data_IF_651102826759
#
_entry.id   IF_651102826759
#
_cell.length_a   1.000
_cell.length_b   1.000
_cell.length_c   1.000
_cell.angle_alpha   90.00
_cell.angle_beta   90.00
_cell.angle_gamma   90.00
#
_symmetry.space_group_name_H-M   'P 1'
#
loop_
_entity.id
_entity.type
_entity.pdbx_description
1 polymer ?
#
# COMPACT_ATOMS: atom_id res chain seq x y z
N UNK A 1 -47.36 -0.49 100.86
CA UNK A 1 -46.75 -1.38 101.82
C UNK A 1 -45.21 -1.27 101.86
N UNK A 2 -44.79 -0.32 103.17
CA UNK A 2 -43.87 -1.11 104.42
C UNK A 2 -42.31 -0.19 103.52
N UNK A 3 -42.26 1.05 104.64
CA UNK A 3 -40.70 1.63 105.09
C UNK A 3 -39.75 1.95 103.90
N UNK A 4 -38.73 2.65 104.69
CA UNK A 4 -38.58 3.88 105.52
C UNK A 4 -37.19 4.71 105.31
N UNK A 5 -36.25 5.92 105.82
CA UNK A 5 -36.53 7.12 106.11
C UNK A 5 -35.40 7.36 105.92
N UNK A 6 -35.54 8.97 106.15
CA UNK A 6 -34.56 10.43 105.60
C UNK A 6 -33.30 9.83 106.42
N UNK A 7 -31.52 10.41 106.06
CA UNK A 7 -30.46 11.14 107.23
C UNK A 7 -30.22 12.19 105.97
N UNK A 8 -29.84 13.13 106.57
CA UNK A 8 -29.06 14.57 106.04
C UNK A 8 -27.30 14.34 106.63
N UNK A 9 -26.43 13.97 105.74
CA UNK A 9 -25.63 15.61 106.01
C UNK A 9 -24.28 15.78 105.47
N UNK A 10 -23.79 16.66 105.31
CA UNK A 10 -22.57 17.77 105.47
C UNK A 10 -22.19 17.84 103.69
N UNK A 11 -21.27 19.07 103.55
CA UNK A 11 -20.94 19.85 102.12
C UNK A 11 -19.63 19.35 102.06
N UNK A 12 -19.38 19.30 100.73
CA UNK A 12 -17.88 19.06 100.04
C UNK A 12 -17.04 20.12 100.00
N UNK A 13 -15.87 19.73 100.56
CA UNK A 13 -14.54 20.60 100.50
C UNK A 13 -13.87 20.33 98.97
N UNK A 14 -13.34 21.56 98.55
CA UNK A 14 -12.50 21.65 97.63
C UNK A 14 -11.22 20.52 98.08
N UNK A 15 -10.72 19.64 96.89
CA UNK A 15 -9.97 18.70 97.08
C UNK A 15 -8.51 19.89 95.67
N UNK A 16 -7.31 19.55 95.83
CA UNK A 16 -5.99 20.52 96.15
C UNK A 16 -5.73 20.46 94.26
N UNK A 17 -5.12 21.07 93.95
CA UNK A 17 -4.01 21.19 92.62
C UNK A 17 -2.75 20.79 92.42
N UNK A 18 -3.19 20.61 91.18
CA UNK A 18 -1.74 19.48 90.98
C UNK A 18 -0.75 20.59 89.76
N UNK A 19 0.18 20.39 89.49
CA UNK A 19 0.93 21.52 89.08
C UNK A 19 0.98 20.71 87.04
N UNK A 20 1.47 22.19 86.36
CA UNK A 20 1.31 22.03 85.37
C UNK A 20 1.90 21.22 84.39
N UNK A 21 1.58 20.80 83.56
CA UNK A 21 2.45 20.00 81.73
C UNK A 21 3.40 21.09 81.13
N UNK A 22 4.26 21.16 80.49
CA UNK A 22 5.01 21.70 79.28
C UNK A 22 4.07 22.28 78.23
N UNK A 23 3.66 23.73 77.71
CA UNK A 23 3.07 23.80 76.52
C UNK A 23 3.62 23.09 75.47
N UNK A 24 3.36 22.38 74.36
CA UNK A 24 4.00 22.28 73.47
C UNK A 24 3.76 23.49 72.12
N UNK A 25 5.17 23.54 71.77
CA UNK A 25 5.32 24.79 70.86
C UNK A 25 4.19 23.82 69.54
N UNK A 26 3.88 24.97 68.78
CA UNK A 26 2.88 25.11 67.81
C UNK A 26 4.35 24.53 66.23
N UNK A 27 4.10 23.73 66.00
CA UNK A 27 4.47 23.26 64.48
C UNK A 27 4.09 24.20 63.49
N UNK A 28 4.82 25.21 62.70
CA UNK A 28 3.81 26.01 61.89
C UNK A 28 3.33 25.18 60.62
N UNK A 29 2.22 25.60 59.76
CA UNK A 29 1.12 24.88 58.74
C UNK A 29 2.22 24.49 57.95
N UNK A 30 2.74 22.96 57.20
CA UNK A 30 3.40 22.83 56.13
C UNK A 30 2.01 23.11 55.00
N UNK A 31 2.36 23.97 54.25
CA UNK A 31 1.84 24.63 53.67
C UNK A 31 1.72 23.61 52.04
N UNK A 32 0.65 23.02 51.77
CA UNK A 32 0.93 22.27 50.97
C UNK A 32 1.68 22.49 49.29
N UNK A 33 2.53 21.82 48.98
CA UNK A 33 3.48 22.48 47.76
C UNK A 33 2.77 22.82 46.19
N UNK A 34 1.42 22.43 46.24
CA UNK A 34 1.01 23.06 45.57
C UNK A 34 0.52 24.43 45.68
N UNK A 35 0.37 24.74 46.19
CA UNK A 35 0.02 25.93 47.58
C UNK A 35 1.38 27.48 46.91
N UNK A 36 2.15 26.37 47.46
CA UNK A 36 3.70 27.24 47.10
C UNK A 36 3.97 27.34 45.67
N UNK A 37 3.87 26.66 45.05
CA UNK A 37 4.02 26.72 42.82
C UNK A 37 2.88 27.54 42.50
N UNK A 38 2.02 27.59 43.27
CA UNK A 38 0.94 28.67 42.55
C UNK A 38 1.25 30.32 43.17
N UNK A 39 1.54 30.15 44.29
CA UNK A 39 2.37 31.46 44.59
C UNK A 39 3.52 32.03 44.28
N UNK A 40 4.30 31.12 44.14
CA UNK A 40 5.73 31.28 43.26
C UNK A 40 5.31 31.79 41.71
N UNK A 41 4.48 31.15 40.86
CA UNK A 41 4.05 31.41 39.76
C UNK A 41 2.96 32.92 39.67
N UNK A 42 2.41 33.06 41.04
CA UNK A 42 1.79 34.51 40.79
C UNK A 42 2.72 35.55 41.35
N UNK A 43 3.71 34.98 42.22
CA UNK A 43 4.71 36.03 42.02
C UNK A 43 5.73 36.31 41.32
N UNK A 44 6.29 35.46 40.18
CA UNK A 44 6.60 35.45 38.65
C UNK A 44 5.98 36.22 38.12
N UNK A 45 4.60 36.05 37.80
CA UNK A 45 4.21 37.10 37.23
C UNK A 45 3.73 38.25 36.77
N UNK A 46 4.31 38.74 38.06
CA UNK A 46 4.34 40.44 38.73
C UNK A 46 5.61 41.07 38.80
N UNK A 47 6.35 40.38 38.61
CA UNK A 47 7.90 40.96 38.57
C UNK A 47 8.74 40.31 37.05
N UNK A 48 9.61 41.67 36.45
CA UNK A 48 10.49 41.50 35.35
C UNK A 48 10.63 40.48 34.83
N UNK A 49 11.41 39.74 36.06
CA UNK A 49 12.78 38.37 35.57
C UNK A 49 11.36 37.38 35.34
N UNK A 50 10.65 37.04 36.39
CA UNK A 50 9.53 36.01 36.36
C UNK A 50 8.68 35.99 35.40
N UNK A 51 8.05 36.76 34.43
CA UNK A 51 7.91 37.44 33.09
C UNK A 51 8.51 36.73 32.09
N UNK A 52 10.05 37.12 32.30
CA UNK A 52 10.90 36.41 31.30
C UNK A 52 10.96 34.68 31.08
N UNK A 53 11.03 34.15 32.47
CA UNK A 53 10.58 32.96 32.91
C UNK A 53 9.76 32.07 32.15
N UNK A 54 8.61 32.91 32.44
CA UNK A 54 7.37 32.45 31.50
C UNK A 54 7.03 32.13 30.35
N UNK A 55 7.71 33.21 29.58
CA UNK A 55 7.77 33.56 27.99
C UNK A 55 8.81 32.45 27.31
N UNK A 56 10.04 32.52 28.57
CA UNK A 56 11.22 30.82 27.71
C UNK A 56 10.17 29.76 28.06
N UNK A 57 9.48 29.50 29.19
CA UNK A 57 8.93 28.48 29.47
C UNK A 57 7.58 28.07 28.48
N UNK A 58 7.18 29.16 28.20
CA UNK A 58 5.88 28.76 26.88
C UNK A 58 6.87 28.63 25.77
N UNK A 59 7.58 29.20 25.33
CA UNK A 59 8.27 29.04 23.96
C UNK A 59 8.86 27.53 24.07
N UNK A 60 9.96 27.30 25.10
CA UNK A 60 10.12 26.25 25.30
C UNK A 60 9.39 24.84 24.97
N UNK A 61 8.12 24.85 25.63
CA UNK A 61 6.75 24.29 25.38
C UNK A 61 6.39 24.35 24.30
N UNK A 62 5.98 25.65 23.42
CA UNK A 62 5.65 25.36 21.78
C UNK A 62 6.22 25.04 20.99
N UNK A 63 7.50 24.71 21.39
CA UNK A 63 8.99 24.16 20.33
C UNK A 63 8.73 22.43 20.41
N UNK A 64 8.36 22.35 22.27
CA UNK A 64 8.25 20.57 22.52
C UNK A 64 7.17 20.86 21.35
N UNK A 65 6.28 21.00 21.77
CA UNK A 65 4.36 20.60 21.04
C UNK A 65 4.96 20.42 19.85
N UNK A 66 5.32 21.58 18.57
CA UNK A 66 5.74 21.33 17.73
C UNK A 66 6.36 20.48 17.29
N UNK A 67 7.73 20.00 17.96
CA UNK A 67 8.03 18.78 17.81
C UNK A 67 7.51 17.81 17.55
N UNK A 68 6.83 17.25 18.72
CA UNK A 68 6.07 16.26 19.27
C UNK A 68 5.10 15.71 18.26
N UNK A 69 4.28 17.22 17.86
CA UNK A 69 2.94 16.51 16.70
C UNK A 69 3.85 16.67 15.22
N UNK A 70 4.67 17.02 14.94
CA UNK A 70 5.34 16.62 13.56
C UNK A 70 6.03 15.69 13.96
N UNK A 71 6.83 15.18 14.83
CA UNK A 71 7.38 13.63 14.65
C UNK A 71 5.99 12.55 14.43
N UNK A 72 5.06 12.56 15.72
CA UNK A 72 3.95 12.37 15.06
C UNK A 72 3.23 11.68 13.58
N UNK A 73 2.76 13.07 13.39
CA UNK A 73 2.30 12.91 11.67
C UNK A 73 3.03 12.56 11.07
N UNK A 74 4.92 12.66 11.14
CA UNK A 74 5.41 12.09 10.09
C UNK A 74 5.76 10.57 10.25
N UNK A 75 5.78 10.44 11.59
CA UNK A 75 5.90 8.79 11.84
C UNK A 75 5.14 8.09 11.11
N UNK A 76 3.86 8.45 11.01
CA UNK A 76 2.15 7.76 10.62
C UNK A 76 2.32 7.69 9.48
N UNK A 77 3.21 8.52 8.28
CA UNK A 77 3.10 8.89 6.79
C UNK A 77 4.29 7.97 6.41
N UNK A 78 5.70 8.20 7.46
CA UNK A 78 6.41 7.48 7.29
C UNK A 78 6.14 5.58 7.03
N UNK A 79 5.10 5.58 8.24
CA UNK A 79 4.90 3.77 8.39
C UNK A 79 3.61 3.76 7.40
N UNK A 80 2.95 5.15 6.27
CA UNK A 80 2.38 4.36 5.22
C UNK A 80 3.13 4.33 3.93
N UNK A 81 4.38 5.39 3.97
CA UNK A 81 4.85 4.74 2.63
C UNK A 81 5.64 3.62 2.90
N UNK A 82 6.31 2.75 4.09
CA UNK A 82 7.24 1.81 4.72
C UNK A 82 5.89 1.02 3.95
N UNK A 83 4.33 1.07 4.70
CA UNK A 83 3.47 -0.19 4.05
C UNK A 83 3.55 -0.32 2.41
N UNK A 84 3.17 0.68 1.67
CA UNK A 84 3.03 0.83 0.16
C UNK A 84 4.55 -0.20 -0.57
N UNK A 85 5.72 0.02 0.17
CA UNK A 85 6.89 -0.52 -0.68
C UNK A 85 6.71 -1.86 -0.04
N UNK A 86 6.84 -1.95 1.31
CA UNK A 86 7.28 -3.43 1.72
C UNK A 86 6.03 -4.63 1.75
N UNK A 87 4.34 -4.37 1.82
CA UNK A 87 3.52 -5.07 1.87
C UNK A 87 2.71 -4.46 0.55
N UNK A 88 2.09 -3.67 0.75
CA UNK A 88 0.69 -3.73 -0.44
C UNK A 88 1.46 -3.36 -1.68
N UNK A 89 2.31 -3.04 -2.15
CA UNK A 89 2.76 -2.98 -3.20
C UNK A 89 3.47 -4.97 -3.84
N UNK A 90 3.89 -5.47 -2.98
CA UNK A 90 4.69 -7.15 -3.30
C UNK A 90 3.29 -7.51 -3.41
N UNK A 91 2.15 -7.19 -2.50
CA UNK A 91 0.58 -8.52 -2.45
C UNK A 91 -0.11 -7.94 -3.46
N UNK A 92 -0.11 -6.76 -3.87
CA UNK A 92 -0.81 -6.26 -5.43
C UNK A 92 -0.06 -7.24 -6.49
N UNK A 93 1.13 -6.62 -6.45
CA UNK A 93 2.29 -7.64 -7.73
C UNK A 93 1.71 -8.62 -7.47
N UNK A 94 1.64 -9.92 -6.58
CA UNK A 94 1.72 -11.35 -6.07
C UNK A 94 0.62 -11.50 -6.54
N UNK A 95 -0.46 -10.88 -6.33
CA UNK A 95 -1.74 -11.25 -6.84
C UNK A 95 -2.38 -11.02 -8.42
N UNK A 96 -1.45 -10.29 -9.22
CA UNK A 96 -1.30 -10.15 -10.58
C UNK A 96 -0.83 -11.53 -10.87
N UNK A 97 0.13 -11.84 -10.36
CA UNK A 97 1.43 -12.82 -10.88
C UNK A 97 0.41 -14.48 -10.83
N UNK A 98 -0.48 -14.65 -9.74
CA UNK A 98 -1.31 -15.65 -9.63
C UNK A 98 -1.94 -15.64 -10.67
N UNK A 99 -3.00 -14.59 -11.11
CA UNK A 99 -3.86 -14.61 -12.17
C UNK A 99 -2.82 -15.31 -13.22
N UNK A 100 -2.01 -14.20 -13.36
CA UNK A 100 -1.15 -14.58 -14.75
C UNK A 100 -0.77 -15.94 -14.61
N UNK A 101 -0.12 -16.68 -14.00
CA UNK A 101 0.55 -18.10 -13.78
C UNK A 101 -1.16 -19.33 -14.03
N UNK A 102 -2.33 -18.49 -13.40
CA UNK A 102 -3.38 -19.44 -13.56
C UNK A 102 -3.67 -19.79 -15.23
N UNK A 103 -3.68 -18.23 -16.05
CA UNK A 103 -4.17 -17.98 -16.86
C UNK A 103 -3.15 -18.49 -18.18
N UNK A 104 -2.07 -18.56 -17.86
CA UNK A 104 -0.55 -19.23 -18.66
C UNK A 104 -0.83 -20.92 -18.46
N UNK A 105 -0.80 -21.08 -17.49
CA UNK A 105 -1.09 -22.75 -17.24
C UNK A 105 -2.04 -23.18 -18.24
N UNK A 106 -3.63 -22.40 -18.02
CA UNK A 106 -4.45 -23.02 -18.84
C UNK A 106 -4.20 -22.88 -20.55
N UNK A 107 -4.24 -21.91 -21.19
CA UNK A 107 -2.90 -21.19 -22.34
C UNK A 107 -2.20 -22.47 -22.65
N UNK A 108 -1.53 -23.06 -21.98
CA UNK A 108 -0.26 -23.90 -21.84
C UNK A 108 -1.08 -25.55 -21.87
N UNK A 109 -1.81 -25.83 -21.16
CA UNK A 109 -2.61 -26.93 -21.05
C UNK A 109 -3.18 -27.21 -22.29
N UNK A 110 -3.99 -26.52 -22.70
CA UNK A 110 -4.92 -26.23 -24.34
C UNK A 110 -4.15 -26.45 -25.61
N UNK A 111 -3.22 -25.64 -25.33
CA UNK A 111 -1.87 -25.90 -26.65
C UNK A 111 -1.36 -26.98 -26.53
N UNK A 112 -1.27 -27.76 -25.53
CA UNK A 112 -0.39 -28.90 -25.55
C UNK A 112 -1.23 -30.01 -25.53
N UNK A 113 -2.91 -30.20 -25.12
CA UNK A 113 -3.31 -30.84 -25.84
C UNK A 113 -4.10 -31.04 -27.04
N UNK A 114 -4.27 -29.71 -27.70
CA UNK A 114 -4.02 -29.47 -29.27
C UNK A 114 -3.32 -30.22 -30.45
N UNK A 115 -1.96 -30.63 -29.69
CA UNK A 115 -0.24 -30.68 -30.45
C UNK A 115 -0.60 -32.32 -30.32
N UNK A 116 -1.27 -32.99 -30.14
CA UNK A 116 -1.86 -34.42 -30.07
C UNK A 116 -1.35 -34.92 -28.24
N UNK A 117 -1.17 -37.22 -28.86
CA UNK A 117 -1.24 -37.07 -27.79
C UNK A 117 0.02 -37.63 -27.18
N UNK A 118 1.27 -36.86 -28.04
CA UNK A 118 2.50 -36.73 -27.37
C UNK A 118 2.35 -35.26 -27.05
N UNK A 119 2.41 -34.72 -26.08
CA UNK A 119 2.31 -33.32 -25.76
C UNK A 119 4.02 -32.95 -25.74
N UNK A 120 4.46 -31.81 -26.24
CA UNK A 120 5.54 -31.45 -26.27
C UNK A 120 6.17 -31.60 -24.92
N UNK A 121 7.27 -31.46 -24.30
CA UNK A 121 8.10 -31.61 -23.09
C UNK A 121 7.93 -29.85 -22.39
N UNK A 122 8.19 -29.17 -23.55
CA UNK A 122 8.59 -27.66 -23.25
C UNK A 122 6.99 -26.57 -22.96
N UNK A 123 6.03 -27.68 -23.63
CA UNK A 123 4.77 -27.00 -23.38
C UNK A 123 4.16 -27.58 -22.02
N UNK A 124 4.46 -29.04 -21.52
CA UNK A 124 4.33 -29.52 -20.20
C UNK A 124 5.29 -29.05 -19.42
N UNK A 125 6.49 -28.82 -19.52
CA UNK A 125 7.28 -27.92 -18.05
C UNK A 125 6.80 -26.63 -18.08
N UNK A 126 6.66 -26.19 -18.92
CA UNK A 126 5.73 -24.53 -18.51
C UNK A 126 4.61 -24.52 -18.27
N UNK A 127 3.64 -25.43 -17.94
CA UNK A 127 2.19 -25.82 -17.44
C UNK A 127 2.43 -25.92 -16.31
N UNK A 128 3.63 -26.83 -15.61
CA UNK A 128 3.97 -27.30 -14.38
C UNK A 128 4.26 -26.20 -13.62
N UNK A 129 5.72 -25.23 -14.29
CA UNK A 129 6.37 -24.34 -13.72
C UNK A 129 4.93 -22.83 -13.34
N UNK A 130 4.32 -23.11 -14.28
CA UNK A 130 3.22 -22.18 -14.09
C UNK A 130 2.32 -22.04 -12.38
N UNK A 131 1.97 -23.93 -12.45
CA UNK A 131 1.06 -24.08 -11.48
C UNK A 131 1.78 -24.01 -10.26
N UNK A 132 3.33 -24.37 -10.10
CA UNK A 132 3.65 -24.23 -9.06
C UNK A 132 4.25 -22.90 -9.00
N UNK A 133 4.19 -21.68 -9.52
CA UNK A 133 4.37 -20.67 -8.98
C UNK A 133 3.31 -20.05 -8.42
N UNK A 134 1.80 -20.25 -9.15
CA UNK A 134 0.83 -19.88 -8.84
C UNK A 134 0.50 -20.59 -7.34
N UNK A 135 0.81 -21.91 -7.08
CA UNK A 135 0.48 -22.53 -5.72
C UNK A 135 1.67 -21.65 -4.56
N UNK A 136 2.83 -21.39 -5.05
CA UNK A 136 3.81 -20.76 -4.25
C UNK A 136 3.15 -19.07 -3.85
N UNK A 137 2.92 -19.09 -4.74
CA UNK A 137 2.19 -17.11 -4.54
C UNK A 137 1.33 -17.20 -3.68
N UNK A 138 -0.18 -18.56 -4.17
CA UNK A 138 -1.18 -18.41 -2.71
C UNK A 138 -0.92 -18.97 -1.72
N UNK A 139 0.07 -19.60 -1.37
CA UNK A 139 0.67 -19.87 0.15
C UNK A 139 0.98 -18.40 0.38
N UNK A 140 2.24 -17.74 -0.04
CA UNK A 140 2.88 -16.06 -0.11
C UNK A 140 1.73 -15.70 0.73
N UNK A 141 0.60 -15.27 -0.32
CA UNK A 141 -0.39 -14.24 -0.13
C UNK A 141 -1.27 -14.93 0.98
N UNK A 142 -1.73 -16.30 1.25
CA UNK A 142 -2.45 -16.85 2.56
C UNK A 142 -1.52 -16.52 3.81
N UNK A 143 -0.16 -16.50 3.99
CA UNK A 143 0.53 -16.25 5.05
C UNK A 143 0.61 -14.39 5.34
N UNK A 144 -0.20 -13.72 4.80
CA UNK A 144 0.34 -12.20 4.81
C UNK A 144 -1.46 -11.27 4.85
N UNK A 145 -2.42 -12.63 4.56
CA UNK A 145 -3.65 -12.14 4.81
C UNK A 145 -5.08 -12.64 5.39
N UNK A 146 -5.47 -12.68 6.50
CA UNK A 146 -6.49 -12.51 7.10
C UNK A 146 -7.68 -13.46 6.25
N UNK A 147 -7.94 -14.61 7.04
CA UNK A 147 -8.70 -15.25 5.87
C UNK A 147 -10.76 -14.51 6.07
N UNK A 148 -10.53 -13.84 7.16
CA UNK A 148 -11.92 -13.06 6.99
C UNK A 148 -12.03 -11.26 6.07
N UNK A 149 -11.05 -11.68 5.53
CA UNK A 149 -11.27 -10.20 4.56
C UNK A 149 -11.87 -10.99 3.10
N UNK A 150 -12.21 -9.64 2.31
CA UNK A 150 -12.15 -9.82 0.79
C UNK A 150 -10.90 -10.75 0.29
N UNK A 151 -9.86 -10.79 0.10
CA UNK A 151 -8.93 -11.26 -0.17
C UNK A 151 -8.61 -12.54 0.46
N UNK A 152 -8.59 -12.63 1.67
CA UNK A 152 -8.79 -13.87 2.18
C UNK A 152 -9.84 -15.16 1.75
N UNK A 153 -10.76 -14.49 0.98
CA UNK A 153 -11.59 -15.31 0.52
C UNK A 153 -11.54 -15.98 -0.75
N UNK A 154 -11.04 -14.95 -1.12
CA UNK A 154 -10.66 -15.39 -3.15
C UNK A 154 -9.70 -16.24 -2.96
N UNK A 155 -8.35 -15.95 -2.01
CA UNK A 155 -7.47 -16.90 -2.15
C UNK A 155 -8.08 -18.75 -1.16
N UNK A 156 -8.69 -18.38 -0.84
CA UNK A 156 -10.18 -19.56 -0.15
C UNK A 156 -10.11 -20.59 -0.89
N UNK A 157 -10.68 -19.74 -2.40
CA UNK A 157 -11.54 -20.28 -3.15
C UNK A 157 -10.36 -20.97 -4.48
N UNK A 158 -9.60 -19.73 -4.87
CA UNK A 158 -8.26 -20.40 -5.76
C UNK A 158 -7.22 -21.67 -5.18
N UNK A 159 -7.22 -21.92 -3.48
CA UNK A 159 -6.89 -23.12 -3.05
C UNK A 159 -7.46 -24.13 -2.92
N UNK A 160 -8.71 -24.39 -3.23
CA UNK A 160 -9.66 -25.31 -3.00
C UNK A 160 -10.00 -25.72 -4.41
N UNK A 161 -10.33 -24.61 -5.18
CA UNK A 161 -10.19 -25.38 -6.79
C UNK A 161 -8.81 -25.20 -7.78
N UNK A 162 -7.84 -24.87 -7.33
CA UNK A 162 -6.95 -25.05 -8.25
C UNK A 162 -6.00 -26.68 -8.21
N UNK A 163 -6.56 -27.12 -7.06
CA UNK A 163 -6.29 -28.83 -7.18
C UNK A 163 -7.15 -29.52 -7.92
N UNK A 164 -8.38 -29.19 -8.00
CA UNK A 164 -9.50 -29.77 -9.05
C UNK A 164 -9.80 -29.65 -10.47
N UNK A 165 -9.00 -27.81 -10.92
CA UNK A 165 -8.65 -28.07 -11.92
C UNK A 165 -7.29 -28.51 -12.88
N UNK A 166 -6.14 -28.96 -11.61
CA UNK A 166 -4.77 -29.66 -12.05
C UNK A 166 -5.46 -31.35 -12.38
N UNK A 167 -6.41 -31.60 -11.40
CA UNK A 167 -6.55 -32.88 -11.51
C UNK A 167 -7.40 -33.66 -12.65
N UNK A 168 -8.49 -32.30 -13.46
CA UNK A 168 -9.20 -32.23 -14.84
C UNK A 168 -7.84 -32.38 -16.38
N UNK A 169 -7.19 -31.53 -15.73
CA UNK A 169 -5.78 -31.68 -16.78
C UNK A 169 -5.48 -32.50 -17.26
N UNK A 170 -4.84 -33.62 -15.80
CA UNK A 170 -4.62 -34.69 -16.12
C UNK A 170 -5.02 -35.87 -16.47
N UNK A 171 -6.38 -35.91 -15.89
CA UNK A 171 -7.43 -37.14 -16.59
C UNK A 171 -7.68 -36.32 -18.47
N UNK A 172 -7.24 -35.27 -18.82
CA UNK A 172 -7.66 -35.02 -19.97
C UNK A 172 -6.44 -35.12 -20.91
N UNK A 173 -5.35 -35.26 -20.03
CA UNK A 173 -4.11 -35.71 -20.77
C UNK A 173 -3.76 -37.23 -21.00
N UNK A 174 -4.03 -38.22 -19.97
CA UNK A 174 -3.92 -39.23 -19.97
C UNK A 174 -5.19 -39.95 -20.86
N UNK A 175 -6.17 -39.46 -21.32
CA UNK A 175 -7.54 -39.84 -22.30
C UNK A 175 -6.81 -39.58 -23.58
N UNK A 176 -5.99 -38.22 -23.57
CA UNK A 176 -5.47 -37.61 -25.00
C UNK A 176 -4.86 -38.89 -25.52
N UNK A 177 -3.65 -39.19 -24.28
CA UNK A 177 -2.30 -40.07 -24.81
C UNK A 177 -3.26 -41.41 -25.04
N UNK A 178 -4.54 -41.62 -24.76
CA UNK A 178 -5.22 -43.17 -25.30
C UNK A 178 -6.08 -43.07 -26.73
N UNK A 179 -5.98 -41.85 -27.37
CA UNK A 179 -6.56 -40.82 -28.48
C UNK A 179 -8.25 -41.16 -28.01
N UNK A 180 -8.58 -41.17 -26.45
CA UNK A 180 -10.48 -40.89 -25.68
C UNK A 180 -10.62 -39.99 -25.92
N UNK A 181 -11.90 -39.67 -27.20
CA UNK A 181 -12.59 -38.06 -26.94
C UNK A 181 -13.00 -37.31 -25.86
N UNK A 182 -12.95 -38.60 -24.69
CA UNK A 182 -13.23 -38.21 -23.08
C UNK A 182 -12.22 -36.82 -22.80
N UNK A 183 -10.49 -37.54 -23.39
CA UNK A 183 -9.47 -36.42 -23.06
C UNK A 183 -10.39 -34.78 -23.36
N UNK A 184 -10.56 -34.35 -24.38
CA UNK A 184 -11.68 -33.31 -24.62
C UNK A 184 -12.62 -32.62 -24.01
N UNK A 185 -13.28 -33.53 -23.21
CA UNK A 185 -14.76 -33.16 -22.23
C UNK A 185 -13.63 -32.95 -21.39
N UNK A 186 -13.31 -33.38 -20.37
CA UNK A 186 -12.54 -33.07 -19.45
C UNK A 186 -11.60 -32.14 -19.05
N UNK A 187 -10.85 -31.74 -20.57
CA UNK A 187 -9.64 -30.07 -20.97
C UNK A 187 -10.85 -29.10 -21.25
N UNK A 188 -12.36 -29.60 -21.60
CA UNK A 188 -13.43 -28.32 -21.59
C UNK A 188 -14.14 -28.03 -20.30
N UNK A 189 -14.01 -28.97 -19.38
CA UNK A 189 -14.45 -28.80 -17.87
C UNK A 189 -13.66 -28.07 -17.11
N UNK A 190 -12.16 -28.48 -16.97
CA UNK A 190 -11.40 -28.22 -16.53
C UNK A 190 -11.16 -26.47 -17.10
N UNK A 191 -11.01 -25.86 -18.30
CA UNK A 191 -10.96 -24.52 -18.88
C UNK A 191 -12.53 -23.93 -18.00
N UNK A 192 -13.39 -24.62 -17.85
CA UNK A 192 -14.75 -24.10 -17.51
C UNK A 192 -14.74 -23.70 -16.18
N UNK A 193 -13.84 -24.74 -15.29
CA UNK A 193 -13.44 -23.86 -14.09
C UNK A 193 -12.31 -22.71 -13.89
N UNK A 194 -11.39 -22.76 -14.61
CA UNK A 194 -10.14 -22.03 -14.96
C UNK A 194 -10.90 -20.49 -15.19
N UNK A 195 -11.97 -20.59 -16.23
CA UNK A 195 -12.91 -19.13 -16.84
C UNK A 195 -13.64 -18.98 -15.80
N UNK A 196 -14.04 -19.40 -15.29
CA UNK A 196 -15.93 -19.40 -14.51
C UNK A 196 -15.26 -19.18 -13.24
N UNK A 197 -14.64 -20.15 -12.61
CA UNK A 197 -14.21 -19.77 -11.01
C UNK A 197 -12.36 -19.44 -10.73
N UNK A 198 -11.79 -19.83 -11.22
CA UNK A 198 -10.29 -19.72 -10.42
C UNK A 198 -10.32 -18.02 -11.16
N UNK A 199 -9.84 -18.06 -12.62
CA UNK A 199 -9.17 -16.38 -12.84
C UNK A 199 -10.04 -15.10 -12.81
N UNK A 200 -11.59 -15.56 -12.43
CA UNK A 200 -12.95 -14.51 -11.94
C UNK A 200 -12.06 -14.33 -10.35
N UNK A 201 -11.79 -15.29 -9.89
CA UNK A 201 -11.46 -15.31 -8.10
C UNK A 201 -9.94 -14.58 -7.68
N UNK A 202 -8.88 -14.75 -8.61
CA UNK A 202 -7.93 -14.29 -8.72
C UNK A 202 -8.38 -12.70 -9.35
N UNK A 203 -8.76 -12.22 -10.44
CA UNK A 203 -9.48 -10.72 -10.70
C UNK A 203 -9.78 -10.21 -9.28
N UNK A 204 -10.77 -10.94 -8.85
CA UNK A 204 -11.28 -9.89 -7.50
C UNK A 204 -10.13 -10.07 -6.25
N UNK A 205 -9.22 -11.05 -6.35
CA UNK A 205 -7.97 -11.12 -5.53
C UNK A 205 -7.38 -9.69 -5.61
N UNK A 206 -6.96 -9.64 -7.50
CA UNK A 206 -6.16 -8.54 -7.44
C UNK A 206 -6.78 -7.28 -7.33
N UNK A 207 -8.12 -6.78 -7.36
CA UNK A 207 -8.73 -5.82 -7.34
C UNK A 207 -8.81 -5.53 -5.88
N UNK A 208 -8.73 -6.53 -4.99
CA UNK A 208 -9.04 -5.89 -3.47
C UNK A 208 -7.35 -5.14 -2.89
N UNK A 209 -6.69 -6.46 -3.59
CA UNK A 209 -5.33 -5.81 -3.25
C UNK A 209 -4.85 -4.37 -3.83
N UNK A 210 -5.09 -4.13 -5.36
CA UNK A 210 -4.82 -2.82 -5.71
C UNK A 210 -6.02 -1.79 -5.24
N UNK A 211 -7.06 -1.98 -5.04
CA UNK A 211 -7.80 -1.26 -3.84
C UNK A 211 -7.27 -0.71 -2.06
N UNK A 212 -6.62 -1.39 -1.89
CA UNK A 212 -5.60 -1.21 -0.70
C UNK A 212 -4.89 -0.32 -0.70
N UNK A 213 -3.86 -0.76 -1.84
CA UNK A 213 -2.91 0.18 -2.38
C UNK A 213 -2.85 1.36 -2.60
N UNK A 214 -4.11 1.51 -3.02
CA UNK A 214 -4.81 3.25 -2.99
C UNK A 214 -4.85 3.87 -2.11
N UNK A 215 -5.88 3.29 -0.78
CA UNK A 215 -5.97 3.54 0.25
C UNK A 215 -4.70 4.07 0.73
N UNK A 216 -3.53 3.03 1.31
CA UNK A 216 -2.62 3.03 1.69
C UNK A 216 -1.61 4.40 1.32
N UNK A 217 -1.49 4.84 0.20
CA UNK A 217 -0.99 5.59 -0.71
C UNK A 217 -2.02 6.65 -0.68
N UNK A 218 -3.14 7.04 -0.19
CA UNK A 218 -4.14 8.52 -0.52
C UNK A 218 -4.10 8.95 0.71
N UNK A 219 -3.22 7.95 1.67
CA UNK A 219 -3.19 8.31 3.44
C UNK A 219 -1.48 8.90 3.21
N UNK A 220 -0.90 8.26 3.01
CA UNK A 220 0.52 8.82 3.02
C UNK A 220 0.69 10.23 1.93
N UNK A 221 -0.31 10.88 1.30
CA UNK A 221 -0.13 11.76 0.66
C UNK A 221 -0.70 12.81 1.16
N UNK A 222 -1.80 12.78 2.24
CA UNK A 222 -2.41 14.07 3.23
C UNK A 222 -1.71 15.05 3.63
N UNK A 223 -1.86 16.29 3.68
CA UNK A 223 -1.01 17.24 4.32
C UNK A 223 -1.18 17.57 5.69
N UNK A 224 0.02 17.64 6.26
CA UNK A 224 0.14 17.62 7.45
C UNK A 224 -0.52 19.28 7.89
N UNK A 225 -1.53 19.33 7.69
CA UNK A 225 -2.05 21.00 8.48
C UNK A 225 -1.77 21.59 9.63
N UNK A 226 -1.84 20.60 10.09
CA UNK A 226 -1.91 20.51 12.05
C UNK A 226 -0.52 20.76 11.95
N UNK A 227 0.75 20.28 11.75
CA UNK A 227 1.89 20.32 12.18
C UNK A 227 2.72 21.55 11.57
N UNK A 228 1.83 21.59 10.60
CA UNK A 228 2.53 22.96 9.64
C UNK A 228 2.06 24.54 10.65
N UNK A 229 0.92 24.24 10.75
CA UNK A 229 -0.09 25.14 11.46
C UNK A 229 0.87 25.73 13.20
N UNK A 230 0.60 24.60 13.48
CA UNK A 230 1.48 24.83 14.81
C UNK A 230 2.85 25.61 14.91
N UNK A 231 3.47 24.82 13.67
CA UNK A 231 4.92 25.62 13.63
C UNK A 231 4.99 26.91 12.78
N UNK A 232 4.14 27.50 12.07
CA UNK A 232 3.79 28.81 11.89
C UNK A 232 3.20 29.56 13.16
N UNK A 233 2.51 28.97 14.47
CA UNK A 233 2.44 29.55 15.57
C UNK A 233 3.85 29.48 16.38
N UNK A 234 4.23 28.72 16.32
CA UNK A 234 5.83 28.73 17.30
C UNK A 234 6.67 30.04 16.82
N UNK A 235 6.87 29.68 15.37
CA UNK A 235 7.68 31.38 14.58
C UNK A 235 7.02 32.57 15.20
N UNK A 236 5.76 32.60 14.62
CA UNK A 236 5.21 33.65 14.83
C UNK A 236 5.28 34.26 16.58
N UNK A 237 4.86 33.74 17.72
CA UNK A 237 5.71 33.69 19.07
C UNK A 237 6.96 33.75 18.88
N UNK A 238 7.81 32.94 18.57
CA UNK A 238 9.08 33.21 18.62
C UNK A 238 9.93 34.44 18.37
N UNK A 239 9.09 35.40 16.83
CA UNK A 239 9.36 36.56 16.80
C UNK A 239 9.14 37.47 17.56
N UNK A 240 7.95 37.20 18.00
CA UNK A 240 7.11 38.30 18.54
C UNK A 240 7.54 38.58 19.94
N UNK A 241 8.53 37.23 20.63
CA UNK A 241 9.35 37.38 21.70
C UNK A 241 10.65 38.37 21.45
N UNK A 242 10.81 37.62 20.27
CA UNK A 242 12.33 38.59 20.12
C UNK A 242 12.11 40.09 19.73
N UNK A 243 11.40 40.78 19.00
CA UNK A 243 10.95 42.01 18.61
C UNK A 243 10.26 42.93 19.91
N UNK A 244 9.75 41.67 20.95
CA UNK A 244 9.32 42.67 22.22
C UNK A 244 10.60 42.86 23.47
N UNK A 245 11.78 41.79 22.82
CA UNK A 245 12.78 42.50 23.73
C UNK A 245 13.49 43.09 22.98
N UNK A 246 13.95 43.17 22.07
CA UNK A 246 14.70 44.61 21.27
C UNK A 246 14.03 45.73 21.65
N UNK A 247 12.90 46.21 21.75
CA UNK A 247 12.24 47.59 21.60
C UNK A 247 12.12 47.82 23.49
N UNK A 248 11.79 46.79 24.40
CA UNK A 248 11.95 47.31 25.37
C UNK A 248 12.93 47.35 26.20
N UNK A 249 14.48 46.65 25.75
CA UNK A 249 16.20 46.68 26.29
C UNK A 249 17.07 47.08 25.15
N UNK A 250 16.30 47.31 23.87
CA UNK A 250 17.56 48.07 23.15
C UNK A 250 18.54 47.40 22.45
N UNK A 251 18.69 46.06 23.09
CA UNK A 251 19.84 44.94 22.92
C UNK A 251 19.54 43.89 22.41
N UNK A 252 21.01 43.86 21.63
CA UNK A 252 20.95 42.91 20.44
C UNK A 252 20.52 41.73 20.62
N UNK A 253 20.63 40.79 19.61
CA UNK A 253 19.36 39.39 19.51
C UNK A 253 19.75 38.68 21.14
N UNK A 254 19.21 37.95 21.38
CA UNK A 254 19.44 36.73 22.35
C UNK A 254 19.76 35.08 21.48
N UNK A 255 20.70 34.80 21.58
CA UNK A 255 21.74 33.74 20.52
C UNK A 255 20.78 32.35 21.14
N UNK A 256 20.17 31.80 22.27
CA UNK A 256 19.26 30.86 22.39
C UNK A 256 17.99 31.03 21.89
N UNK A 257 17.08 32.15 21.51
CA UNK A 257 16.36 32.54 20.52
C UNK A 257 16.95 32.20 19.51
N UNK A 258 17.62 32.61 19.11
CA UNK A 258 17.59 32.73 17.45
C UNK A 258 18.32 31.23 16.99
N UNK A 259 18.85 30.61 17.86
CA UNK A 259 19.34 29.07 17.78
C UNK A 259 18.12 28.45 17.78
N UNK A 260 17.01 28.63 18.49
CA UNK A 260 15.61 27.92 18.60
C UNK A 260 14.88 28.03 17.77
N UNK A 261 15.44 29.65 17.21
CA UNK A 261 14.21 29.61 15.70
C UNK A 261 14.91 29.68 14.43
N UNK A 262 16.02 29.14 14.21
CA UNK A 262 17.43 28.33 13.26
C UNK A 262 16.38 27.27 13.16
N UNK A 263 16.58 26.66 14.08
CA UNK A 263 16.12 24.94 14.54
C UNK A 263 14.40 24.85 14.14
N UNK A 264 13.86 25.69 15.06
CA UNK A 264 12.32 25.49 14.12
C UNK A 264 12.21 25.83 12.46
N UNK A 265 12.89 27.21 11.70
CA UNK A 265 12.75 27.07 10.58
C UNK A 265 13.31 25.96 10.01
N UNK A 266 14.65 25.22 10.18
CA UNK A 266 15.16 23.92 9.41
C UNK A 266 13.92 22.90 9.71
N UNK A 267 13.46 22.63 11.05
CA UNK A 267 12.43 21.60 10.24
C UNK A 267 10.71 22.00 10.05
N UNK A 268 10.58 23.12 9.67
CA UNK A 268 9.58 23.73 8.53
C UNK A 268 10.43 23.36 7.56
N UNK A 269 10.72 23.99 7.02
CA UNK A 269 11.85 23.54 5.44
C UNK A 269 12.06 22.47 5.32
N UNK A 270 12.31 21.40 6.00
CA UNK A 270 12.63 20.51 5.98
C UNK A 270 11.41 19.73 5.95
N UNK A 271 10.45 19.68 6.86
CA UNK A 271 8.99 19.21 6.94
C UNK A 271 8.21 19.62 5.33
N UNK A 272 8.37 21.01 4.91
CA UNK A 272 7.68 21.13 3.66
C UNK A 272 8.41 20.90 2.65
N UNK A 273 9.60 20.56 2.43
CA UNK A 273 10.40 20.07 1.45
C UNK A 273 10.20 18.84 1.15
N UNK A 274 10.41 18.20 2.29
CA UNK A 274 10.71 16.79 2.25
C UNK A 274 9.34 15.97 2.07
N UNK A 275 7.75 17.08 2.53
CA UNK A 275 6.88 16.20 1.98
C UNK A 275 6.25 16.88 0.76
N UNK A 276 6.98 17.41 0.12
CA UNK A 276 6.69 18.32 -1.30
C UNK A 276 7.44 17.18 -2.42
N UNK A 277 8.67 16.90 -1.84
CA UNK A 277 9.31 15.50 -2.77
C UNK A 277 8.41 13.95 -2.10
N UNK A 278 8.18 14.05 -1.43
CA UNK A 278 7.35 12.75 -0.90
C UNK A 278 5.71 13.06 -1.70
N UNK A 279 5.37 13.89 -2.20
CA UNK A 279 4.16 13.93 -2.55
C UNK A 279 4.16 13.98 -4.11
N UNK A 280 5.48 14.78 -4.33
CA UNK A 280 5.65 14.25 -5.70
C UNK A 280 6.23 12.88 -6.90
N UNK A 281 6.87 12.28 -5.45
CA UNK A 281 7.21 11.14 -5.77
C UNK A 281 6.46 9.77 -5.60
N UNK A 282 5.36 9.82 -4.64
CA UNK A 282 4.40 9.15 -4.82
C UNK A 282 3.50 9.15 -6.30
N UNK A 283 3.28 10.62 -6.59
CA UNK A 283 2.02 10.89 -7.12
C UNK A 283 2.68 10.58 -8.47
N UNK A 284 3.96 10.57 -9.05
CA UNK A 284 4.34 9.76 -10.19
C UNK A 284 4.59 8.56 -9.89
N UNK A 285 4.53 8.15 -8.77
CA UNK A 285 4.57 6.46 -8.83
C UNK A 285 3.41 5.79 -8.94
N UNK A 286 2.18 6.87 -8.70
CA UNK A 286 0.86 6.43 -8.90
C UNK A 286 0.08 6.58 -10.34
N UNK A 287 0.86 7.84 -11.24
CA UNK A 287 0.40 8.02 -12.33
C UNK A 287 1.21 7.55 -13.44
N UNK A 288 2.28 7.42 -13.27
CA UNK A 288 3.48 6.66 -14.07
C UNK A 288 3.01 5.34 -14.59
N UNK A 289 3.49 4.66 -12.43
CA UNK A 289 3.61 3.19 -12.02
C UNK A 289 2.09 2.62 -12.03
N UNK A 290 1.92 2.75 -11.26
CA UNK A 290 0.13 2.43 -11.00
C UNK A 290 -0.74 2.16 -11.95
N UNK A 291 -1.33 3.23 -12.37
CA UNK A 291 -2.42 3.14 -13.66
C UNK A 291 -1.72 2.38 -14.84
N UNK A 292 -0.36 2.37 -15.44
CA UNK A 292 0.41 1.40 -16.17
C UNK A 292 0.13 0.08 -15.92
N UNK A 293 0.60 0.33 -14.75
CA UNK A 293 0.45 -1.47 -14.13
C UNK A 293 -0.45 -2.01 -14.38
N UNK A 294 -1.79 -1.31 -13.92
CA UNK A 294 -3.34 -1.79 -13.96
C UNK A 294 -3.59 -2.44 -14.97
N UNK A 295 -3.69 -0.81 -16.10
CA UNK A 295 -3.82 -1.04 -17.68
C UNK A 295 -3.33 -2.50 -18.28
N UNK A 296 -1.80 -2.19 -18.37
CA UNK A 296 -0.92 -3.70 -18.57
C UNK A 296 -1.21 -4.90 -18.07
N UNK A 297 -1.52 -4.55 -16.47
CA UNK A 297 -2.06 -6.39 -16.30
C UNK A 297 -3.30 -6.25 -16.84
N UNK A 298 -4.71 -5.52 -16.67
CA UNK A 298 -6.22 -6.06 -17.44
C UNK A 298 -5.27 -6.50 -19.21
N UNK A 299 -4.57 -5.73 -20.16
CA UNK A 299 -4.44 -6.37 -21.10
C UNK A 299 -3.54 -7.88 -21.55
N UNK A 300 -3.02 -8.07 -20.42
CA UNK A 300 -2.44 -8.96 -20.38
C UNK A 300 -3.29 -10.23 -19.82
N UNK A 301 -3.84 -10.18 -19.00
CA UNK A 301 -5.07 -11.06 -18.49
C UNK A 301 -6.15 -11.03 -20.04
N UNK A 302 -6.37 -10.11 -20.63
CA UNK A 302 -7.39 -10.48 -21.72
C UNK A 302 -6.59 -11.40 -23.11
N UNK A 303 -5.21 -10.87 -23.39
CA UNK A 303 -4.20 -11.42 -23.66
C UNK A 303 -4.42 -12.90 -23.71
N UNK A 304 -4.33 -13.16 -22.64
CA UNK A 304 -4.57 -14.93 -22.05
C UNK A 304 -6.00 -15.58 -22.53
N UNK A 305 -6.80 -14.71 -21.89
CA UNK A 305 -8.30 -15.18 -22.17
C UNK A 305 -8.52 -15.37 -23.56
N UNK A 306 -8.21 -14.77 -24.35
CA UNK A 306 -8.17 -14.90 -26.05
C UNK A 306 -7.53 -16.00 -26.48
N UNK A 307 -6.21 -16.07 -26.33
CA UNK A 307 -5.50 -17.57 -26.55
C UNK A 307 -5.82 -18.24 -26.16
N UNK A 308 -6.59 -18.67 -24.43
CA UNK A 308 -6.96 -19.97 -24.19
C UNK A 308 -8.32 -19.77 -25.42
N UNK A 309 -8.91 -19.15 -25.32
CA UNK A 309 -10.18 -18.96 -26.53
C UNK A 309 -10.20 -19.71 -27.46
N UNK A 310 -9.34 -18.53 -28.38
CA UNK A 310 -8.92 -19.39 -29.51
C UNK A 310 -8.36 -20.80 -29.60
N UNK A 311 -7.76 -21.28 -28.97
CA UNK A 311 -7.50 -22.70 -28.44
C UNK A 311 -8.49 -23.39 -28.70
N UNK A 312 -9.50 -22.81 -27.55
CA UNK A 312 -10.80 -23.90 -27.13
C UNK A 312 -11.80 -23.69 -29.04
N UNK A 313 -11.78 -22.52 -29.79
CA UNK A 313 -12.42 -23.24 -31.11
C UNK A 313 -12.10 -24.22 -31.86
N UNK A 314 -10.76 -24.30 -31.94
CA UNK A 314 -10.61 -25.74 -32.43
C UNK A 314 -10.64 -26.94 -31.60
N UNK A 315 -10.67 -27.11 -30.55
CA UNK A 315 -10.80 -28.09 -29.13
C UNK A 315 -12.34 -28.70 -29.25
N UNK A 316 -13.14 -27.57 -29.33
CA UNK A 316 -14.85 -28.03 -29.34
C UNK A 316 -15.29 -28.00 -30.40
N UNK A 317 -14.68 -27.50 -31.84
CA UNK A 317 -15.16 -27.48 -32.86
C UNK A 317 -16.64 -27.04 -33.35
N UNK A 318 -17.27 -26.04 -32.78
CA UNK A 318 -18.65 -25.14 -32.62
C UNK A 318 -19.69 -26.39 -31.84
N UNK A 319 -18.83 -27.09 -31.11
CA UNK A 319 -19.95 -28.06 -30.11
C UNK A 319 -20.61 -26.98 -28.81
N UNK A 320 -19.89 -26.07 -28.40
CA UNK A 320 -20.26 -25.38 -27.89
C UNK A 320 -21.06 -23.57 -28.49
N UNK A 321 -22.20 -23.76 -27.67
CA UNK A 321 -22.82 -22.72 -28.48
C UNK A 321 -23.20 -21.37 -27.30
N UNK A 322 -23.31 -19.92 -27.94
CA UNK A 322 -23.86 -19.01 -27.21
C UNK A 322 -25.18 -19.77 -26.09
N UNK A 323 -25.96 -18.59 -25.69
CA UNK A 323 -26.87 -18.83 -24.81
C UNK A 323 -28.34 -18.87 -25.96
N UNK A 324 -27.89 -18.23 -27.36
CA UNK A 324 -28.95 -17.95 -27.81
C UNK A 324 -28.97 -19.12 -28.96
N UNK A 325 -27.82 -20.04 -29.21
CA UNK A 325 -28.03 -20.93 -29.75
C UNK A 325 -27.26 -20.90 -31.23
N UNK A 326 -26.44 -19.35 -31.45
CA UNK A 326 -26.23 -18.87 -33.01
C UNK A 326 -25.04 -19.05 -33.48
N UNK A 327 -24.03 -18.91 -32.32
CA UNK A 327 -22.61 -18.67 -32.75
C UNK A 327 -21.52 -19.25 -32.05
N UNK A 328 -20.35 -20.09 -31.92
CA UNK A 328 -19.52 -20.62 -31.50
C UNK A 328 -19.38 -19.85 -29.95
N UNK A 329 -19.36 -20.22 -29.14
CA UNK A 329 -19.02 -19.67 -27.67
C UNK A 329 -17.81 -18.97 -27.81
N UNK A 330 -16.98 -19.84 -28.02
CA UNK A 330 -15.27 -19.57 -28.07
C UNK A 330 -15.12 -18.39 -28.78
N UNK A 331 -15.84 -18.69 -30.28
CA UNK A 331 -15.24 -17.37 -30.85
C UNK A 331 -15.60 -16.00 -30.75
N UNK A 332 -16.64 -15.88 -30.06
CA UNK A 332 -17.56 -14.61 -29.49
C UNK A 332 -16.72 -13.87 -28.25
N UNK A 333 -16.18 -15.14 -27.02
CA UNK A 333 -15.41 -14.74 -26.35
C UNK A 333 -13.87 -14.48 -26.95
N UNK A 334 -13.68 -15.30 -27.93
CA UNK A 334 -12.38 -14.45 -28.56
C UNK A 334 -12.30 -13.15 -28.90
N UNK A 335 -13.20 -12.90 -29.66
CA UNK A 335 -13.83 -11.54 -30.64
C UNK A 335 -13.65 -10.34 -28.94
N UNK A 336 -14.62 -10.71 -28.01
CA UNK A 336 -14.73 -9.85 -26.47
C UNK A 336 -13.29 -9.52 -26.07
N UNK A 337 -12.81 -10.68 -26.42
CA UNK A 337 -11.07 -10.47 -25.29
C UNK A 337 -10.32 -9.73 -25.96
N UNK A 338 -10.35 -9.92 -27.32
CA UNK A 338 -9.37 -9.65 -28.13
C UNK A 338 -10.14 -7.42 -28.71
N UNK A 339 -11.23 -7.41 -28.61
CA UNK A 339 -11.44 -6.31 -28.05
C UNK A 339 -11.00 -5.27 -27.00
N UNK A 340 -10.94 -6.21 -25.76
CA UNK A 340 -11.21 -5.80 -24.50
C UNK A 340 -9.31 -5.17 -24.61
N UNK A 341 -8.36 -6.54 -24.80
CA UNK A 341 -7.22 -6.06 -25.09
C UNK A 341 -6.95 -5.08 -26.02
N UNK A 342 -7.61 -4.17 -26.95
CA UNK A 342 -6.84 -3.28 -27.69
C UNK A 342 -7.02 -2.30 -26.85
N UNK A 343 -8.48 -2.18 -26.21
CA UNK A 343 -8.73 -0.79 -25.74
C UNK A 343 -7.57 -0.64 -24.69
N UNK A 344 -7.44 -1.15 -23.62
CA UNK A 344 -6.22 -1.78 -22.72
C UNK A 344 -5.31 -1.25 -23.51
N UNK A 345 -4.53 -1.69 -24.70
CA UNK A 345 -3.21 -1.31 -25.23
C UNK A 345 -3.46 -0.05 -25.36
N UNK A 346 -4.74 0.30 -26.11
CA UNK A 346 -4.80 1.91 -26.66
C UNK A 346 -4.20 2.99 -25.27
N UNK A 347 -4.99 2.67 -24.09
CA UNK A 347 -4.84 2.87 -22.56
C UNK A 347 -3.53 3.36 -22.29
N UNK A 348 -2.91 2.28 -22.26
CA UNK A 348 -1.26 2.23 -22.15
C UNK A 348 -0.81 3.01 -22.81
N UNK A 349 -1.00 3.08 -24.30
CA UNK A 349 0.06 3.76 -25.18
C UNK A 349 -0.09 5.31 -25.28
N UNK A 350 -1.49 5.63 -24.84
CA UNK A 350 -1.73 6.94 -24.14
C UNK A 350 -1.20 7.51 -22.86
N UNK A 351 -0.67 6.92 -21.90
CA UNK A 351 -0.67 6.81 -20.45
C UNK A 351 1.23 7.02 -20.68
N UNK A 352 1.54 5.68 -21.59
CA UNK A 352 3.02 6.04 -21.91
C UNK A 352 3.23 7.67 -22.52
N UNK A 353 2.84 8.19 -23.50
CA UNK A 353 2.72 9.38 -24.10
C UNK A 353 3.00 10.70 -22.93
N UNK A 354 1.69 10.66 -22.46
CA UNK A 354 1.45 11.44 -21.45
C UNK A 354 2.40 11.46 -20.49
N UNK A 355 3.21 10.41 -20.00
CA UNK A 355 4.57 10.25 -19.14
C UNK A 355 5.67 10.64 -19.67
N UNK A 356 5.56 11.04 -20.88
CA UNK A 356 6.91 11.09 -21.92
C UNK A 356 7.71 9.61 -21.56
N UNK A 357 7.18 8.97 -21.22
CA UNK A 357 8.09 7.10 -21.34
C UNK A 357 8.31 6.56 -22.47
N UNK A 358 9.71 6.72 -22.69
CA UNK A 358 10.09 6.41 -24.02
C UNK A 358 10.42 5.02 -23.99
N UNK A 359 10.95 4.50 -23.52
CA UNK A 359 11.10 3.22 -22.72
C UNK A 359 9.60 2.46 -22.35
N UNK A 360 8.74 2.84 -21.99
CA UNK A 360 7.79 1.94 -21.61
C UNK A 360 6.74 2.16 -22.92
N UNK A 361 7.17 3.15 -23.84
CA UNK A 361 6.05 2.98 -25.07
C UNK A 361 6.67 1.95 -26.03
N UNK A 362 7.76 1.52 -26.16
CA UNK A 362 8.35 0.99 -26.99
C UNK A 362 7.61 -0.80 -27.07
N UNK A 363 7.76 -1.20 -25.71
CA UNK A 363 7.36 -2.69 -25.95
C UNK A 363 5.41 -2.85 -25.93
N UNK A 364 4.96 -1.74 -25.37
CA UNK A 364 3.81 -1.59 -25.57
C UNK A 364 3.13 -1.12 -27.19
N UNK A 365 3.99 -0.46 -28.02
CA UNK A 365 3.84 -0.52 -29.12
C UNK A 365 4.01 -1.38 -29.74
N UNK A 366 5.00 -2.93 -29.48
CA UNK A 366 5.20 -3.87 -29.83
C UNK A 366 4.27 -4.93 -29.88
N UNK A 367 3.59 -4.71 -28.79
CA UNK A 367 2.03 -5.43 -27.85
C UNK A 367 1.28 -5.34 -29.08
N UNK A 368 0.90 -3.58 -29.29
CA UNK A 368 -0.59 -3.42 -30.51
C UNK A 368 0.31 -4.25 -31.92
N UNK A 369 1.33 -4.31 -31.79
CA UNK A 369 1.83 -4.89 -33.82
C UNK A 369 1.30 -5.83 -33.80
N UNK A 370 1.76 -6.85 -32.54
CA UNK A 370 1.56 -8.40 -32.03
C UNK A 370 0.11 -8.79 -32.49
N UNK A 371 -1.01 -7.78 -31.69
CA UNK A 371 -2.23 -7.84 -31.62
C UNK A 371 -2.96 -7.94 -32.68
N UNK A 372 -2.08 -7.00 -33.92
CA UNK A 372 -2.92 -6.55 -35.28
C UNK A 372 -2.47 -7.98 -36.02
N UNK A 373 -1.38 -8.62 -35.76
CA UNK A 373 -0.50 -8.99 -36.64
C UNK A 373 -1.53 -10.46 -36.03
N UNK A 374 -1.91 -10.78 -35.09
CA UNK A 374 -2.21 -11.87 -34.53
C UNK A 374 -3.99 -12.33 -34.77
N UNK A 375 -4.74 -11.04 -34.80
CA UNK A 375 -6.36 -11.09 -35.38
C UNK A 375 -6.27 -11.10 -36.96
N UNK A 376 -5.34 -10.96 -37.79
CA UNK A 376 -4.86 -11.31 -39.22
C UNK A 376 -4.95 -12.99 -39.53
N UNK A 377 -3.99 -13.55 -38.56
CA UNK A 377 -3.72 -14.25 -38.59
C UNK A 377 -4.64 -15.66 -38.50
N UNK A 378 -4.89 -15.24 -37.29
CA UNK A 378 -6.77 -15.77 -36.91
C UNK A 378 -7.65 -15.47 -37.79
N UNK A 379 -7.55 -14.46 -38.32
CA UNK A 379 -9.14 -14.52 -39.43
C UNK A 379 -8.59 -15.22 -40.74
N UNK A 380 -7.22 -15.49 -40.63
CA UNK A 380 -6.95 -16.59 -42.14
C UNK A 380 -7.27 -17.99 -41.41
N UNK A 381 -6.86 -18.33 -39.90
CA UNK A 381 -7.59 -19.89 -39.47
C UNK A 381 -9.17 -20.10 -39.72
N UNK A 382 -9.37 -19.09 -39.15
CA UNK A 382 -10.65 -19.51 -39.16
C UNK A 382 -11.64 -19.49 -40.61
N UNK A 383 -10.99 -18.69 -41.51
CA UNK A 383 -11.44 -19.30 -43.17
C UNK A 383 -10.76 -20.44 -43.66
N UNK A 384 -10.03 -20.67 -43.13
CA UNK A 384 -9.50 -22.53 -43.08
C UNK A 384 -10.40 -23.61 -42.95
N UNK A 385 -10.73 -23.53 -41.31
CA UNK A 385 -11.69 -23.97 -40.41
C UNK A 385 -12.79 -24.08 -41.14
N UNK A 386 -13.62 -23.18 -41.46
CA UNK A 386 -14.89 -22.72 -41.92
C UNK A 386 -15.00 -23.25 -43.44
N UNK A 387 -13.89 -23.45 -44.03
CA UNK A 387 -13.60 -24.47 -45.23
C UNK A 387 -13.56 -25.79 -45.02
N UNK A 388 -13.58 -26.41 -44.35
CA UNK A 388 -13.39 -27.69 -43.72
C UNK A 388 -11.91 -28.28 -43.64
N UNK A 389 -10.91 -27.28 -43.75
CA UNK A 389 -9.81 -27.63 -43.86
C UNK A 389 -9.67 -27.59 -42.10
N UNK A 390 -9.43 -28.79 -41.47
CA UNK A 390 -9.18 -28.57 -40.23
C UNK A 390 -8.08 -28.78 -39.96
N UNK A 391 -6.97 -29.53 -40.54
CA UNK A 391 -5.58 -29.96 -40.45
C UNK A 391 -4.98 -28.66 -40.33
N UNK A 392 -4.72 -27.87 -41.47
CA UNK A 392 -4.30 -26.92 -41.91
C UNK A 392 -4.86 -25.51 -40.88
N UNK A 393 -5.84 -25.43 -40.35
CA UNK A 393 -6.20 -24.02 -39.07
C UNK A 393 -6.13 -24.34 -37.70
N UNK A 394 -5.37 -25.98 -37.52
CA UNK A 394 -4.87 -26.38 -36.59
C UNK A 394 -3.07 -26.21 -36.34
N UNK A 395 -2.63 -26.06 -37.76
CA UNK A 395 -1.27 -25.65 -37.96
C UNK A 395 -1.55 -24.18 -37.97
N UNK A 396 -2.01 -23.22 -38.37
CA UNK A 396 -2.19 -21.87 -38.48
C UNK A 396 -2.67 -21.45 -37.50
N UNK A 397 -2.91 -21.90 -36.41
CA UNK A 397 -3.25 -21.44 -34.65
C UNK A 397 -1.87 -21.93 -34.01
N UNK A 398 -1.90 -23.28 -33.93
CA UNK A 398 -0.79 -23.97 -32.76
C UNK A 398 1.10 -24.06 -33.42
N UNK A 399 0.81 -23.97 -34.66
CA UNK A 399 2.13 -24.21 -35.35
C UNK A 399 2.60 -25.38 -35.39
N UNK A 400 3.47 -25.92 -36.24
CA UNK A 400 3.98 -26.94 -36.97
C UNK A 400 5.38 -27.69 -35.69
N UNK A 401 4.74 -28.87 -35.22
CA UNK A 401 5.70 -29.70 -34.16
C UNK A 401 6.24 -28.67 -33.31
N UNK A 402 6.96 -28.44 -33.07
CA UNK A 402 8.13 -27.21 -31.86
C UNK A 402 8.21 -26.03 -32.42
N UNK A 403 8.05 -25.70 -33.69
CA UNK A 403 7.75 -24.50 -34.04
C UNK A 403 6.48 -23.87 -34.35
N UNK A 404 6.35 -22.65 -33.26
CA UNK A 404 4.92 -21.91 -33.80
C UNK A 404 5.56 -20.93 -34.73
N UNK A 405 6.26 -20.68 -35.85
CA UNK A 405 6.11 -19.84 -36.63
C UNK A 405 5.42 -20.00 -37.52
N UNK A 406 5.02 -18.41 -37.81
CA UNK A 406 3.85 -18.10 -38.81
C UNK A 406 2.49 -18.75 -38.29
N UNK A 407 2.25 -18.86 -37.06
CA UNK A 407 1.33 -19.22 -36.59
C UNK A 407 0.47 -18.09 -35.39
N UNK A 408 -0.52 -18.40 -35.09
CA UNK A 408 -1.12 -17.38 -34.18
C UNK A 408 -0.63 -17.14 -33.08
N UNK A 409 -0.20 -18.77 -32.44
CA UNK A 409 0.94 -19.08 -31.35
C UNK A 409 2.07 -18.15 -31.09
N UNK A 410 2.54 -17.57 -32.58
CA UNK A 410 3.86 -16.86 -32.52
C UNK A 410 3.74 -15.61 -32.13
N UNK A 411 2.19 -14.78 -32.94
CA UNK A 411 1.73 -13.43 -32.34
C UNK A 411 1.43 -13.29 -31.02
N UNK A 412 0.77 -14.31 -30.16
CA UNK A 412 0.54 -14.31 -28.93
C UNK A 412 2.20 -14.60 -28.44
N UNK A 413 3.08 -15.01 -28.54
CA UNK A 413 4.53 -15.05 -27.69
C UNK A 413 4.86 -13.93 -27.82
N UNK A 414 4.68 -13.23 -28.76
CA UNK A 414 4.98 -12.00 -29.07
C UNK A 414 4.22 -10.40 -28.81
N UNK A 415 2.88 -10.83 -28.50
CA UNK A 415 2.34 -9.90 -27.48
C UNK A 415 2.71 -9.67 -26.19
N UNK A 416 2.61 -11.07 -25.54
CA UNK A 416 2.90 -11.65 -24.21
C UNK A 416 4.29 -11.05 -23.57
N UNK A 417 5.51 -11.28 -24.19
CA UNK A 417 7.02 -10.69 -23.96
C UNK A 417 6.56 -9.78 -24.20
N UNK A 418 6.27 -8.47 -25.11
CA UNK A 418 6.42 -7.27 -25.05
C UNK A 418 5.99 -6.91 -24.16
N UNK A 419 4.22 -7.52 -23.52
CA UNK A 419 3.73 -7.32 -22.65
C UNK A 419 4.50 -7.70 -20.76
N UNK A 420 5.16 -8.58 -20.82
CA UNK A 420 6.05 -8.41 -19.98
C UNK A 420 7.12 -7.38 -19.95
N UNK A 421 7.50 -7.35 -21.09
CA UNK A 421 8.85 -6.35 -20.98
C UNK A 421 8.08 -4.74 -20.45
N UNK A 422 6.68 -4.62 -20.74
CA UNK A 422 5.93 -3.48 -20.64
C UNK A 422 5.92 -3.27 -18.90
N UNK A 423 5.34 -4.31 -18.27
CA UNK A 423 5.35 -4.75 -17.23
C UNK A 423 6.25 -4.84 -16.56
N UNK A 424 7.34 -5.23 -16.60
CA UNK A 424 8.96 -4.86 -15.69
C UNK A 424 9.27 -3.75 -15.82
N UNK A 425 9.60 -2.95 -16.79
CA UNK A 425 9.84 -1.52 -16.66
C UNK A 425 9.28 -0.76 -16.12
N UNK A 426 7.75 -0.86 -15.88
CA UNK A 426 7.07 -0.41 -15.30
C UNK A 426 7.18 -0.71 -13.62
N UNK A 427 7.09 -1.31 -13.03
CA UNK A 427 7.33 -1.78 -12.03
C UNK A 427 8.57 -1.37 -11.43
N UNK A 428 9.68 -1.63 -12.37
CA UNK A 428 11.12 -1.13 -11.62
C UNK A 428 10.92 0.58 -12.12
N UNK A 429 10.31 1.54 -12.49
CA UNK A 429 9.71 2.71 -12.12
C UNK A 429 8.59 3.24 -10.97
N UNK A 430 8.03 2.33 -10.62
CA UNK A 430 7.30 2.44 -9.35
C UNK A 430 7.90 2.07 -8.06
N UNK A 431 8.79 1.26 -8.76
CA UNK A 431 9.30 0.77 -7.11
C UNK A 431 10.62 1.71 -6.74
N UNK A 432 10.99 2.87 -7.62
CA UNK A 432 12.30 3.39 -7.73
C UNK A 432 11.70 4.94 -6.96
N UNK A 433 9.98 5.44 -7.27
CA UNK A 433 9.72 6.17 -7.46
C UNK A 433 8.76 6.23 -5.89
N UNK A 434 8.79 5.01 -5.71
CA UNK A 434 8.07 4.84 -4.12
C UNK A 434 8.88 5.17 -3.43
N UNK A 435 10.37 4.00 -3.54
CA UNK A 435 11.74 3.92 -2.67
C UNK A 435 12.07 5.54 -2.10
N UNK A 436 12.03 5.99 -3.62
CA UNK A 436 12.40 7.68 -2.94
C UNK A 436 11.28 8.32 -2.01
N UNK A 437 10.25 8.56 -2.85
CA UNK A 437 9.51 8.77 -1.46
C UNK A 437 9.23 8.48 -0.10
N UNK A 438 9.66 7.70 0.23
CA UNK A 438 9.77 6.82 1.15
C UNK A 438 10.74 7.53 2.13
N UNK A 439 12.04 7.67 1.30
CA UNK A 439 13.31 7.77 1.54
C UNK A 439 13.05 9.24 2.20
N UNK A 440 12.32 10.31 1.46
CA UNK A 440 12.53 11.35 1.46
C UNK A 440 11.77 11.85 3.18
N UNK A 441 10.63 10.38 3.24
CA UNK A 441 10.69 10.81 4.79
C UNK A 441 10.91 9.95 6.30
N UNK A 442 11.47 9.08 5.58
CA UNK A 442 12.28 8.25 6.73
C UNK A 442 13.19 9.27 7.69
N UNK A 443 13.95 10.03 7.62
CA UNK A 443 14.88 10.63 8.25
C UNK A 443 14.00 11.99 9.46
N UNK A 444 12.82 12.02 8.85
CA UNK A 444 12.12 13.68 9.31
C UNK A 444 11.79 12.92 10.74
N UNK A 445 11.15 12.31 11.19
CA UNK A 445 10.69 12.16 12.45
C UNK A 445 12.32 12.01 13.61
N UNK A 446 13.12 11.49 13.57
CA UNK A 446 14.08 11.80 14.23
C UNK A 446 14.83 13.04 14.16
N UNK A 447 14.75 13.41 12.68
CA UNK A 447 15.95 14.86 13.11
C UNK A 447 14.71 15.65 13.90
N UNK A 448 13.34 15.84 13.45
CA UNK A 448 12.57 16.66 14.44
C UNK A 448 12.25 16.66 15.36
N UNK A 449 12.53 15.82 15.94
CA UNK A 449 12.87 15.42 17.25
C UNK A 449 14.22 15.31 18.23
N UNK A 450 14.88 15.26 17.60
CA UNK A 450 16.40 15.80 17.72
C UNK A 450 16.28 17.56 18.02
N UNK A 451 15.74 17.84 16.81
CA UNK A 451 15.73 19.51 16.39
C UNK A 451 15.17 20.28 17.11
N UNK A 452 13.81 19.62 18.12
CA UNK A 452 13.08 20.20 19.03
C UNK A 452 13.68 20.19 20.14
N UNK A 453 14.52 18.86 20.68
CA UNK A 453 15.13 18.97 21.93
C UNK A 453 16.04 20.07 22.21
N UNK A 454 16.96 20.11 21.07
CA UNK A 454 17.90 21.42 21.02
C UNK A 454 17.89 22.34 20.93
N UNK A 455 16.26 22.61 20.14
CA UNK A 455 16.07 23.90 20.54
C UNK A 455 14.96 24.65 21.70
N UNK A 456 14.59 23.64 22.51
CA UNK A 456 13.92 23.56 23.43
C UNK A 456 14.89 23.92 24.78
N UNK A 457 16.20 23.54 24.69
CA UNK A 457 17.21 23.38 25.50
C UNK A 457 17.92 24.90 25.20
N UNK A 458 18.19 25.10 23.76
CA UNK A 458 18.61 26.04 23.62
C UNK A 458 17.71 28.01 24.17
N UNK A 459 16.58 27.58 24.14
CA UNK A 459 15.45 28.65 24.57
C UNK A 459 15.69 28.83 26.26
N UNK A 460 15.59 27.73 26.85
CA UNK A 460 16.35 27.78 28.52
C UNK A 460 17.67 28.07 28.44
N UNK A 461 18.62 27.65 28.13
CA UNK A 461 20.38 28.12 28.38
C UNK A 461 20.14 29.48 28.40
N UNK A 462 19.53 29.99 27.33
CA UNK A 462 19.09 31.84 26.49
C UNK A 462 18.48 32.22 27.16
N UNK A 463 18.03 31.80 28.25
CA UNK A 463 16.55 32.81 28.87
C UNK A 463 17.45 32.95 30.24
N UNK A 464 18.24 31.65 31.05
CA UNK A 464 18.88 31.42 32.26
C UNK A 464 20.20 32.29 31.98
N UNK A 465 20.86 32.44 30.67
CA UNK A 465 22.06 33.23 31.03
C UNK A 465 21.66 34.66 30.93
N UNK A 466 20.90 34.76 30.43
CA UNK A 466 20.42 36.85 30.77
C UNK A 466 19.46 36.76 32.52
N UNK A 467 19.36 35.80 32.89
CA UNK A 467 18.72 35.86 34.56
C UNK A 467 19.51 36.01 35.26
N UNK A 468 21.07 35.46 35.27
CA UNK A 468 22.53 35.39 35.79
C UNK A 468 23.51 36.75 35.47
N UNK A 469 22.64 37.93 34.95
CA UNK A 469 23.29 39.44 34.50
C UNK A 469 22.82 40.03 34.99
N UNK A 470 21.56 39.87 35.72
CA UNK A 470 20.68 41.01 36.85
C UNK A 470 20.73 40.34 37.99
N UNK A 471 21.43 39.55 38.55
CA UNK A 471 22.01 39.32 39.49
C UNK A 471 23.47 39.43 39.86
#
# INVERSE_FOLDING_TARGET
MTYPPNVRPAPPQRAPEQPSAPTAASVPPQRSGRAVVTERLRAAATTEPGRLQIIGAVLALLVVAFGAVTAYQISDRATSADDVVKRSQPLSADAANIYRSLADADAAAASGFLAGPQEPRAVHDQYLADIEEASRLLVKAAANTDSSTKSGHEITTLNQELPRYTGLIERARANNRQGLPLGGAYLRYANQKMAGELLPAAERLYAAETGRLGQDYDSARTWPFFSLGIGVVALAVLFWAQRRNFHRTNRVLNHGLLAATAASVVVLLWLAVGHSVARSDLADANTRGQQSLDVLNRARIDSLKARANENLTVVARGAVLTADGKSDKYETDYGTGMKALVEELDTAAKLAKDTHDTAGSEPVARAVKGVTEWQSRHRTARKTDDSGDYDTALTQIIGSGDSTKGSTGESFNRVDKALRQALAHEQDEFTRAAESGRGALGGLPIGAAALAVLGAVAAIVGVNRRLSEFR
#
